data_IF_539993989640
#
_entry.id   IF_539993989640
#
_cell.length_a   1.000
_cell.length_b   1.000
_cell.length_c   1.000
_cell.angle_alpha   90.00
_cell.angle_beta   90.00
_cell.angle_gamma   90.00
#
_symmetry.space_group_name_H-M   'P 1'
#
loop_
_entity.id
_entity.type
_entity.pdbx_description
1 polymer ?
#
# COMPACT_ATOMS: atom_id res chain seq x y z
N UNK A 1 9.28 -0.70 58.06
CA UNK A 1 9.44 0.79 57.61
C UNK A 1 9.74 0.04 55.79
N UNK A 2 8.13 0.74 55.31
CA UNK A 2 7.90 0.99 54.23
C UNK A 2 8.54 2.11 53.60
N UNK A 3 8.78 1.88 52.39
CA UNK A 3 9.37 2.89 51.44
C UNK A 3 8.68 3.70 50.70
N UNK A 4 8.94 5.20 51.49
CA UNK A 4 7.40 5.91 50.75
C UNK A 4 7.96 5.98 49.77
N UNK A 5 7.03 6.31 48.55
CA UNK A 5 7.26 6.35 46.78
C UNK A 5 6.59 7.92 46.74
N UNK A 6 7.63 8.96 47.03
CA UNK A 6 6.92 9.78 46.77
C UNK A 6 6.58 10.15 45.14
N UNK A 7 5.54 10.72 45.22
CA UNK A 7 5.20 10.68 43.54
C UNK A 7 5.62 11.70 43.08
N UNK A 8 6.66 11.08 41.97
CA UNK A 8 7.88 12.31 40.96
C UNK A 8 7.06 13.50 40.41
N UNK A 9 7.79 14.53 40.55
CA UNK A 9 7.24 15.72 40.06
C UNK A 9 7.29 15.94 38.39
N UNK A 10 6.51 16.88 37.86
CA UNK A 10 6.10 16.62 36.85
C UNK A 10 7.25 17.08 35.56
N UNK A 11 8.13 17.96 36.36
CA UNK A 11 9.48 17.94 35.78
C UNK A 11 10.38 16.70 35.64
N UNK A 12 10.27 15.84 36.53
CA UNK A 12 11.22 14.67 36.36
C UNK A 12 10.55 13.56 35.56
N UNK A 13 9.19 13.41 35.10
CA UNK A 13 8.54 12.64 35.02
C UNK A 13 9.02 13.26 32.92
N UNK A 14 8.72 14.32 32.52
CA UNK A 14 8.88 15.33 31.70
C UNK A 14 10.44 14.74 31.03
N UNK A 15 12.14 14.88 32.13
CA UNK A 15 13.10 14.20 31.47
C UNK A 15 13.18 13.31 31.48
N UNK A 16 12.38 12.32 31.63
CA UNK A 16 11.91 10.60 31.70
C UNK A 16 11.63 10.19 30.43
N UNK A 17 10.89 11.29 29.72
CA UNK A 17 9.42 11.06 29.12
C UNK A 17 11.10 11.31 27.64
N UNK A 18 11.66 12.29 27.78
CA UNK A 18 12.66 12.76 26.79
C UNK A 18 13.86 11.77 26.93
N UNK A 19 14.26 11.20 27.77
CA UNK A 19 15.17 9.81 27.86
C UNK A 19 14.83 8.26 27.65
N UNK A 20 13.58 8.29 27.43
CA UNK A 20 13.04 7.38 26.39
C UNK A 20 12.70 7.68 25.36
N UNK A 21 12.05 9.06 25.09
CA UNK A 21 12.05 9.28 23.66
C UNK A 21 13.49 8.77 23.01
N UNK A 22 14.55 9.37 23.65
CA UNK A 22 16.13 8.97 22.80
C UNK A 22 16.74 8.28 22.82
N UNK A 23 15.91 6.81 23.61
CA UNK A 23 16.54 5.72 23.44
C UNK A 23 15.88 4.99 22.45
N UNK A 24 14.43 5.62 22.21
CA UNK A 24 13.51 4.98 21.20
C UNK A 24 13.83 5.41 19.57
N UNK A 25 14.41 6.64 19.61
CA UNK A 25 15.17 7.11 18.24
C UNK A 25 16.69 6.66 17.86
N UNK A 26 17.32 6.50 19.39
CA UNK A 26 18.83 5.91 18.53
C UNK A 26 18.31 3.88 18.54
N UNK A 27 17.44 3.52 19.31
CA UNK A 27 16.86 2.07 18.54
C UNK A 27 16.12 2.17 17.29
N UNK A 28 15.45 3.15 16.89
CA UNK A 28 14.93 3.26 15.82
C UNK A 28 16.21 3.45 15.10
N UNK A 29 16.89 4.17 14.82
CA UNK A 29 18.27 4.31 14.04
C UNK A 29 19.14 2.99 13.78
N UNK A 30 19.16 1.97 14.92
CA UNK A 30 19.74 1.15 14.43
C UNK A 30 19.28 0.14 13.64
N UNK A 31 17.83 0.24 14.04
CA UNK A 31 17.13 -1.10 13.23
C UNK A 31 17.08 -0.62 11.28
N UNK A 32 17.09 1.07 11.22
CA UNK A 32 17.07 1.27 9.77
C UNK A 32 18.21 0.51 9.26
N UNK A 33 19.99 0.78 9.90
CA UNK A 33 20.63 0.79 9.51
C UNK A 33 20.83 -0.79 9.20
N UNK A 34 20.35 -1.74 9.50
CA UNK A 34 19.97 -3.38 9.78
C UNK A 34 19.17 -3.59 8.75
N UNK A 35 18.47 -3.24 7.81
CA UNK A 35 17.43 -3.25 7.36
C UNK A 35 17.62 -2.89 5.76
N UNK A 36 19.42 -2.37 5.70
CA UNK A 36 19.48 -1.51 3.89
C UNK A 36 20.63 -2.34 3.99
N UNK A 37 20.88 -3.74 4.48
CA UNK A 37 22.44 -3.91 4.21
C UNK A 37 21.93 -5.59 4.04
N UNK A 38 20.95 -6.09 3.73
CA UNK A 38 20.91 -7.75 3.66
C UNK A 38 20.37 -7.75 1.97
N UNK A 39 21.49 -7.20 1.19
CA UNK A 39 20.94 -8.29 -0.03
C UNK A 39 21.32 -9.00 -0.16
N UNK A 40 20.16 -10.06 -0.67
CA UNK A 40 20.19 -11.73 -1.03
C UNK A 40 21.55 -11.85 -1.31
N UNK A 41 22.43 -12.09 -0.73
CA UNK A 41 23.54 -13.28 -1.71
C UNK A 41 24.04 -14.06 -0.74
N UNK A 42 23.46 -14.92 -0.28
CA UNK A 42 23.25 -15.86 0.37
C UNK A 42 23.29 -17.17 0.08
N UNK A 43 23.48 -18.22 -1.45
CA UNK A 43 23.22 -19.33 -1.44
C UNK A 43 24.45 -20.15 -0.40
N UNK A 44 24.18 -21.11 -0.27
CA UNK A 44 24.90 -22.20 1.02
C UNK A 44 26.31 -22.47 0.14
N UNK A 45 26.98 -23.07 0.80
CA UNK A 45 28.05 -23.59 0.57
C UNK A 45 28.24 -24.83 1.54
N UNK A 46 28.30 -25.65 0.80
CA UNK A 46 27.76 -27.46 1.77
C UNK A 46 29.15 -28.18 2.57
N UNK A 47 28.88 -28.89 3.40
CA UNK A 47 29.99 -29.68 4.03
C UNK A 47 30.76 -30.30 3.25
N UNK A 48 31.91 -29.86 3.54
CA UNK A 48 33.38 -31.18 2.56
C UNK A 48 34.24 -30.86 3.55
N UNK A 49 34.47 -31.91 4.34
CA UNK A 49 35.56 -32.84 5.32
C UNK A 49 36.23 -32.88 4.14
N UNK A 50 37.70 -32.80 4.54
CA UNK A 50 38.97 -32.78 3.92
C UNK A 50 39.76 -32.50 5.40
N UNK A 51 40.37 -33.17 5.58
CA UNK A 51 41.94 -33.16 6.16
C UNK A 51 42.58 -33.80 5.21
N UNK A 52 43.48 -32.58 5.07
CA UNK A 52 45.07 -32.33 4.48
C UNK A 52 45.59 -31.25 4.83
N UNK A 53 46.96 -31.92 5.50
CA UNK A 53 47.96 -31.17 6.18
C UNK A 53 48.68 -30.17 4.75
N UNK A 54 49.03 -29.45 4.81
CA UNK A 54 50.88 -28.79 4.59
C UNK A 54 51.09 -27.34 3.85
N UNK A 55 51.34 -26.74 5.16
CA UNK A 55 52.79 -25.40 5.01
C UNK A 55 52.32 -25.02 3.82
N UNK A 56 52.83 -22.93 4.20
CA UNK A 56 53.74 -22.80 4.67
C UNK A 56 53.17 -21.02 4.55
N UNK A 57 54.18 -20.72 5.66
CA UNK A 57 54.65 -19.06 5.84
C UNK A 57 53.15 -17.83 5.18
N UNK A 58 52.71 -17.37 5.90
CA UNK A 58 53.01 -15.65 6.21
C UNK A 58 52.77 -15.51 7.45
N UNK A 59 53.78 -14.58 7.96
CA UNK A 59 54.00 -14.12 9.33
C UNK A 59 53.57 -12.49 9.60
N UNK A 60 53.85 -12.69 10.53
CA UNK A 60 53.18 -11.22 11.25
C UNK A 60 52.15 -10.36 10.65
N UNK A 61 50.82 -10.64 11.38
CA UNK A 61 50.30 -9.50 12.11
C UNK A 61 49.80 -9.73 13.53
N UNK A 62 50.56 -8.99 14.65
CA UNK A 62 50.13 -9.17 15.96
C UNK A 62 49.06 -7.87 16.34
N UNK A 63 47.90 -8.84 16.83
CA UNK A 63 46.56 -8.36 17.12
C UNK A 63 46.02 -9.04 18.49
N UNK A 64 45.61 -8.07 19.62
CA UNK A 64 45.22 -9.08 20.47
C UNK A 64 43.74 -9.54 20.31
N UNK A 65 44.05 -11.18 20.87
CA UNK A 65 42.86 -11.90 20.37
C UNK A 65 41.60 -11.34 20.93
N UNK A 66 40.71 -11.50 20.24
CA UNK A 66 39.17 -10.72 20.32
C UNK A 66 38.49 -12.03 21.63
N UNK A 67 37.87 -11.31 22.68
CA UNK A 67 37.63 -12.08 23.58
C UNK A 67 36.96 -13.27 23.19
N UNK A 68 36.40 -14.20 23.95
CA UNK A 68 35.43 -15.77 23.45
C UNK A 68 34.15 -14.76 23.25
N UNK A 69 33.53 -14.76 21.88
CA UNK A 69 32.18 -14.59 21.71
C UNK A 69 31.54 -15.61 22.56
N UNK A 70 30.54 -14.64 23.70
CA UNK A 70 29.61 -15.27 24.41
C UNK A 70 28.29 -15.20 23.47
N UNK A 71 27.68 -16.18 22.75
CA UNK A 71 27.37 -16.19 21.67
C UNK A 71 26.02 -17.55 22.06
N UNK A 72 24.95 -17.07 23.27
CA UNK A 72 23.54 -17.16 22.97
C UNK A 72 23.54 -16.04 23.05
N UNK A 73 23.36 -15.76 21.54
CA UNK A 73 22.09 -14.26 21.20
C UNK A 73 20.70 -15.36 21.48
N UNK A 74 19.91 -15.23 21.99
CA UNK A 74 18.55 -15.00 22.00
C UNK A 74 18.26 -14.77 20.95
N UNK A 75 17.95 -15.77 19.59
CA UNK A 75 17.49 -15.57 18.70
C UNK A 75 15.74 -14.78 19.23
N UNK A 76 15.30 -14.17 18.19
CA UNK A 76 14.43 -13.19 18.42
C UNK A 76 13.21 -14.63 18.50
N UNK A 77 12.23 -14.17 19.76
CA UNK A 77 11.05 -15.37 19.26
C UNK A 77 10.00 -14.64 18.21
N UNK A 78 10.32 -15.45 17.02
CA UNK A 78 9.36 -14.46 15.66
C UNK A 78 8.04 -14.80 15.69
N UNK A 79 7.78 -15.73 16.59
CA UNK A 79 6.28 -16.22 17.07
C UNK A 79 5.42 -15.40 18.12
N UNK A 80 6.56 -14.51 19.03
CA UNK A 80 5.74 -12.90 19.82
C UNK A 80 5.80 -12.15 19.20
N UNK A 81 7.48 -11.82 17.77
CA UNK A 81 6.79 -10.60 16.93
C UNK A 81 5.22 -10.77 15.88
N UNK A 82 5.67 -12.35 15.90
CA UNK A 82 4.24 -12.14 14.51
C UNK A 82 2.88 -12.21 15.57
N UNK A 83 2.54 -12.63 16.69
CA UNK A 83 1.89 -12.42 17.88
C UNK A 83 1.22 -10.73 17.98
N UNK A 84 2.75 -9.95 18.10
CA UNK A 84 2.59 -8.56 18.57
C UNK A 84 1.67 -8.06 17.20
N UNK A 85 2.49 -8.28 15.87
CA UNK A 85 2.07 -7.55 14.75
C UNK A 85 0.23 -7.95 14.31
N UNK A 86 -0.20 -9.22 14.60
CA UNK A 86 -1.53 -9.60 14.58
C UNK A 86 -2.43 -8.57 15.69
N UNK A 87 -1.75 -8.74 16.82
CA UNK A 87 -2.17 -8.29 17.87
C UNK A 87 -2.26 -7.01 18.11
N UNK A 88 -1.89 -5.80 16.91
CA UNK A 88 -1.46 -4.73 16.61
C UNK A 88 -2.53 -4.35 15.52
N UNK A 89 -2.30 -5.36 14.34
CA UNK A 89 -3.64 -5.15 13.04
C UNK A 89 -5.16 -5.50 13.66
N UNK A 90 -5.34 -6.65 14.53
CA UNK A 90 -6.27 -6.92 15.23
C UNK A 90 -6.90 -5.51 16.16
N UNK A 91 -6.13 -4.92 16.96
CA UNK A 91 -6.45 -3.47 17.48
C UNK A 91 -7.17 -2.83 16.55
N UNK A 92 -6.02 -2.70 15.42
CA UNK A 92 -6.47 -1.66 14.25
C UNK A 92 -7.32 -1.90 13.68
N UNK A 93 -7.96 -3.10 13.27
CA UNK A 93 -9.34 -3.47 12.94
C UNK A 93 -10.51 -2.71 14.14
N UNK A 94 -10.54 -3.53 15.14
CA UNK A 94 -11.15 -3.10 16.51
C UNK A 94 -11.38 -1.27 16.41
N UNK A 95 -10.34 -0.79 16.40
CA UNK A 95 -10.78 0.68 16.16
C UNK A 95 -10.88 1.35 15.00
N UNK A 96 -11.13 0.80 14.19
CA UNK A 96 -12.09 0.87 12.80
C UNK A 96 -13.28 0.41 12.89
N UNK A 97 -13.76 -0.82 13.50
CA UNK A 97 -15.13 -1.26 13.45
C UNK A 97 -15.76 -0.30 14.27
N UNK A 98 -15.16 0.31 15.58
CA UNK A 98 -15.82 0.93 16.44
C UNK A 98 -15.66 2.69 16.05
N UNK A 99 -15.06 2.85 14.99
CA UNK A 99 -14.92 3.92 14.49
C UNK A 99 -16.19 4.59 13.56
N UNK A 100 -16.96 3.57 12.18
CA UNK A 100 -18.04 3.46 11.47
C UNK A 100 -18.67 2.66 12.28
N UNK A 101 -19.19 2.86 13.35
CA UNK A 101 -20.23 2.52 14.54
C UNK A 101 -20.31 4.03 14.39
N UNK A 102 -21.52 5.17 14.02
CA UNK A 102 -22.83 5.92 14.38
C UNK A 102 -22.10 6.52 15.71
N UNK A 103 -21.07 6.94 15.38
CA UNK A 103 -21.59 8.07 16.71
C UNK A 103 -22.65 8.53 16.83
N UNK A 104 -22.62 8.54 18.38
CA UNK A 104 -23.93 8.83 18.81
C UNK A 104 -24.90 9.74 18.75
N UNK A 105 -23.84 10.96 17.92
CA UNK A 105 -24.42 12.20 17.98
C UNK A 105 -25.43 12.62 16.51
N UNK A 106 -25.32 11.32 15.80
CA UNK A 106 -26.09 10.91 14.84
C UNK A 106 -27.36 10.08 15.07
N UNK A 107 -27.80 9.47 15.88
CA UNK A 107 -28.69 8.74 16.47
C UNK A 107 -29.29 9.70 17.15
N UNK A 108 -29.05 10.21 17.89
CA UNK A 108 -29.65 11.82 18.75
C UNK A 108 -30.18 12.97 18.25
N UNK A 109 -28.98 13.04 16.84
CA UNK A 109 -29.82 13.92 16.08
C UNK A 109 -31.05 13.37 15.15
N UNK A 110 -30.98 12.27 14.94
CA UNK A 110 -32.32 11.51 14.35
C UNK A 110 -33.71 11.40 15.34
N UNK A 111 -33.40 11.14 16.42
CA UNK A 111 -34.47 11.06 17.34
C UNK A 111 -34.86 12.35 17.74
N UNK A 112 -34.17 13.41 17.63
CA UNK A 112 -34.63 14.61 17.59
C UNK A 112 -35.48 15.32 16.43
N UNK A 113 -35.25 14.72 15.18
CA UNK A 113 -35.88 15.06 13.67
C UNK A 113 -37.32 14.61 14.33
N UNK A 114 -37.70 13.39 14.51
CA UNK A 114 -38.84 12.75 15.29
C UNK A 114 -39.68 13.24 15.86
N UNK A 115 -39.20 13.92 16.95
CA UNK A 115 -40.02 14.64 18.11
C UNK A 115 -40.58 15.83 17.41
N UNK A 116 -41.75 15.83 16.79
CA UNK A 116 -42.60 17.04 16.01
C UNK A 116 -43.43 17.08 17.54
N UNK A 117 -42.72 18.03 18.46
CA UNK A 117 -43.14 18.61 19.62
C UNK A 117 -43.98 19.92 19.07
N UNK A 118 -45.44 19.53 19.11
CA UNK A 118 -46.53 20.50 18.67
C UNK A 118 -45.67 21.87 18.93
N UNK A 119 -46.26 22.41 17.57
CA UNK A 119 -45.58 24.60 18.30
C UNK A 119 -46.50 25.28 19.29
N UNK A 120 -47.20 24.38 19.85
CA UNK A 120 -48.43 25.40 21.09
C UNK A 120 -47.29 24.66 22.43
N UNK A 121 -45.95 24.19 22.60
CA UNK A 121 -45.41 23.15 23.65
C UNK A 121 -43.73 23.88 23.40
N UNK A 122 -43.32 24.71 21.75
CA UNK A 122 -42.33 25.11 22.08
C UNK A 122 -42.53 25.86 22.97
N UNK A 123 -41.94 26.53 23.73
CA UNK A 123 -41.73 27.19 24.47
C UNK A 123 -41.38 28.55 23.63
N UNK A 124 -42.53 29.65 23.23
CA UNK A 124 -42.11 30.91 22.84
C UNK A 124 -40.86 31.51 23.25
N UNK A 125 -40.20 31.94 21.82
CA UNK A 125 -39.34 33.41 21.54
C UNK A 125 -38.85 32.91 20.19
N UNK A 126 -39.31 34.13 19.18
CA UNK A 126 -37.87 34.08 18.61
C UNK A 126 -38.22 33.27 17.02
N UNK A 127 -39.43 33.44 16.79
CA UNK A 127 -39.59 33.22 15.29
C UNK A 127 -40.79 34.67 14.59
N UNK A 128 -40.42 35.16 13.99
CA UNK A 128 -40.96 36.17 12.95
C UNK A 128 -42.55 36.94 13.33
N UNK A 129 -42.44 37.38 14.20
CA UNK A 129 -43.83 38.50 14.48
C UNK A 129 -42.73 39.66 15.06
N UNK A 130 -42.58 40.96 14.44
CA UNK A 130 -41.78 41.87 14.74
C UNK A 130 -42.56 42.19 16.29
N UNK A 131 -41.88 42.19 17.24
CA UNK A 131 -42.68 42.86 18.40
C UNK A 131 -42.86 44.27 18.10
N UNK A 132 -44.18 44.45 17.37
CA UNK A 132 -44.91 45.67 17.76
C UNK A 132 -44.96 46.07 18.94
N UNK A 133 -43.84 46.86 19.42
CA UNK A 133 -43.53 46.90 20.73
C UNK A 133 -45.15 48.02 20.96
N UNK A 134 -45.76 47.18 21.50
CA UNK A 134 -47.39 48.21 22.12
C UNK A 134 -47.58 49.47 22.90
N UNK A 135 -45.79 50.22 22.67
CA UNK A 135 -45.46 51.56 23.10
C UNK A 135 -45.80 52.94 22.53
N UNK A 136 -46.42 52.92 21.01
CA UNK A 136 -46.50 53.28 20.17
C UNK A 136 -48.11 53.69 19.85
N UNK A 137 -48.94 52.92 20.35
CA UNK A 137 -50.97 53.38 20.54
C UNK A 137 -50.64 54.61 20.85
N UNK A 138 -51.39 55.41 20.13
CA UNK A 138 -51.90 57.16 20.16
C UNK A 138 -53.49 57.07 21.68
N UNK A 139 -53.17 57.34 22.59
CA UNK A 139 -54.14 57.11 23.16
C UNK A 139 -55.80 57.72 23.20
N UNK A 140 -55.62 59.70 21.83
CA UNK A 140 -57.16 59.35 21.60
C UNK A 140 -57.45 58.94 20.60
N UNK A 141 -57.28 57.05 20.02
CA UNK A 141 -57.80 56.19 19.57
C UNK A 141 -58.60 55.20 19.89
N UNK A 142 -58.37 55.38 21.32
CA UNK A 142 -59.01 53.87 22.10
C UNK A 142 -60.27 54.14 22.80
N UNK A 143 -60.80 53.18 22.85
CA UNK A 143 -62.24 53.53 23.45
C UNK A 143 -62.06 53.69 25.09
N UNK A 144 -63.03 53.94 25.87
CA UNK A 144 -62.75 54.23 26.95
C UNK A 144 -62.64 53.02 27.69
N UNK A 145 -62.86 51.81 27.66
CA UNK A 145 -62.60 50.83 28.26
C UNK A 145 -61.08 49.87 28.25
N UNK A 146 -60.66 50.16 26.66
CA UNK A 146 -59.65 49.96 26.46
C UNK A 146 -58.34 51.06 27.01
N UNK A 147 -59.18 52.11 26.70
CA UNK A 147 -57.90 53.31 27.93
C UNK A 147 -57.82 53.09 29.46
N UNK A 148 -58.80 52.71 29.79
CA UNK A 148 -58.83 52.58 31.03
C UNK A 148 -57.84 50.63 31.24
N UNK A 149 -57.91 49.76 30.86
CA UNK A 149 -57.00 48.90 30.63
C UNK A 149 -55.42 49.07 30.75
N UNK A 150 -55.62 50.36 29.52
CA UNK A 150 -53.94 50.76 29.12
C UNK A 150 -53.08 51.94 30.20
N UNK A 151 -54.15 52.52 30.76
CA UNK A 151 -53.63 53.17 32.38
C UNK A 151 -53.52 52.03 33.20
N UNK A 152 -54.70 51.04 33.57
CA UNK A 152 -54.09 50.02 34.51
C UNK A 152 -52.62 49.31 34.33
N UNK A 153 -52.78 48.87 32.62
CA UNK A 153 -51.38 48.11 32.48
C UNK A 153 -50.19 48.78 32.63
N UNK A 154 -50.14 50.71 32.35
CA UNK A 154 -49.40 51.53 32.50
C UNK A 154 -48.82 51.88 34.14
N UNK A 155 -50.07 52.09 34.79
CA UNK A 155 -49.94 52.02 36.03
C UNK A 155 -48.94 50.54 36.61
N UNK A 156 -49.31 49.32 36.37
CA UNK A 156 -48.68 48.23 36.96
C UNK A 156 -47.47 48.08 36.47
N UNK A 157 -47.23 48.18 35.28
CA UNK A 157 -45.60 48.65 34.12
C UNK A 157 -44.72 49.76 35.54
N UNK A 158 -45.34 51.06 35.10
CA UNK A 158 -44.78 51.82 36.05
C UNK A 158 -44.34 51.73 37.52
N UNK A 159 -45.09 51.15 38.54
CA UNK A 159 -45.07 50.48 39.78
C UNK A 159 -43.89 49.45 39.62
N UNK A 160 -44.25 48.37 38.74
CA UNK A 160 -43.11 47.40 38.70
C UNK A 160 -41.87 48.03 38.07
N UNK A 161 -41.83 48.78 37.54
CA UNK A 161 -40.33 49.42 37.14
C UNK A 161 -39.51 50.73 38.20
N UNK A 162 -40.16 50.90 39.39
CA UNK A 162 -40.56 51.70 40.57
C UNK A 162 -39.70 50.77 41.61
N UNK A 163 -40.30 49.26 41.54
CA UNK A 163 -39.81 48.80 42.94
C UNK A 163 -39.23 47.19 41.81
N UNK A 164 -37.54 47.24 42.75
CA UNK A 164 -37.11 46.58 42.13
C UNK A 164 -36.08 46.39 40.80
N UNK A 165 -35.29 47.31 40.93
CA UNK A 165 -33.96 46.69 40.21
C UNK A 165 -33.42 45.82 40.54
N UNK A 166 -33.76 44.22 40.05
CA UNK A 166 -33.41 43.34 40.68
C UNK A 166 -32.10 43.45 40.82
N UNK A 167 -31.15 42.86 42.48
CA UNK A 167 -30.07 42.97 42.30
C UNK A 167 -29.25 41.83 41.85
N UNK A 168 -30.04 40.99 41.45
CA UNK A 168 -29.64 39.65 40.45
C UNK A 168 -29.10 39.89 39.09
N UNK A 169 -29.13 41.66 38.83
CA UNK A 169 -28.44 41.97 37.22
C UNK A 169 -26.88 42.02 37.78
N UNK A 170 -26.49 42.30 38.98
CA UNK A 170 -25.27 41.94 38.74
C UNK A 170 -24.40 40.68 39.16
N UNK A 171 -25.45 39.58 39.69
CA UNK A 171 -24.88 37.97 39.95
C UNK A 171 -24.91 37.69 38.18
N UNK A 172 -25.93 37.94 37.57
CA UNK A 172 -25.81 37.14 36.19
C UNK A 172 -24.70 37.89 35.01
N UNK A 173 -24.68 39.02 35.23
CA UNK A 173 -23.55 39.60 34.62
C UNK A 173 -22.23 39.02 35.14
N UNK A 174 -22.02 38.89 36.26
CA UNK A 174 -20.93 37.75 36.66
C UNK A 174 -21.12 36.59 36.30
N UNK A 175 -22.17 35.41 35.87
CA UNK A 175 -22.22 34.51 35.79
C UNK A 175 -21.83 34.58 34.27
N UNK A 176 -22.39 35.98 33.18
CA UNK A 176 -22.25 35.47 32.07
C UNK A 176 -20.75 35.71 31.62
N UNK A 177 -20.21 36.14 32.36
CA UNK A 177 -18.57 36.55 32.49
C UNK A 177 -17.59 35.09 32.80
N UNK A 178 -18.10 34.45 33.83
CA UNK A 178 -17.52 33.05 33.81
C UNK A 178 -17.54 32.35 33.08
N UNK A 179 -19.05 32.28 32.12
CA UNK A 179 -19.32 31.50 31.09
C UNK A 179 -18.41 31.84 29.68
N UNK A 180 -18.19 33.51 29.96
CA UNK A 180 -17.52 33.55 28.37
C UNK A 180 -16.15 33.50 28.50
N UNK A 181 -15.89 33.41 29.84
CA UNK A 181 -13.85 33.37 29.66
C UNK A 181 -13.88 31.28 29.35
N UNK A 182 -14.62 30.72 30.34
CA UNK A 182 -14.76 29.39 30.41
C UNK A 182 -15.02 29.11 28.60
N UNK A 183 -15.77 29.61 27.66
CA UNK A 183 -15.96 29.43 25.92
C UNK A 183 -14.57 29.64 25.81
N UNK A 184 -14.32 31.19 26.27
CA UNK A 184 -12.82 31.53 25.23
C UNK A 184 -11.53 30.43 25.76
N UNK A 185 -11.35 30.25 27.08
CA UNK A 185 -10.66 28.94 27.15
C UNK A 185 -10.91 27.40 26.44
N UNK A 186 -11.78 27.17 25.99
CA UNK A 186 -12.09 26.01 25.51
C UNK A 186 -12.01 26.22 24.05
N UNK A 187 -12.18 27.15 23.12
CA UNK A 187 -12.09 27.53 21.72
C UNK A 187 -10.41 27.84 21.84
N UNK A 188 -9.88 28.02 22.96
CA UNK A 188 -8.26 28.20 23.18
C UNK A 188 -7.78 27.06 22.36
N UNK A 189 -8.37 25.73 23.66
CA UNK A 189 -7.60 24.50 23.82
C UNK A 189 -8.17 23.75 22.17
N UNK A 190 -9.52 23.59 21.86
CA UNK A 190 -9.83 23.08 20.57
C UNK A 190 -9.24 23.37 19.26
N UNK A 191 -9.13 24.79 19.43
CA UNK A 191 -7.62 25.66 18.02
C UNK A 191 -6.59 25.20 18.16
N UNK A 192 -5.96 24.84 19.68
CA UNK A 192 -4.53 24.20 19.67
C UNK A 192 -4.89 22.63 19.40
N UNK A 193 -5.59 22.17 19.64
CA UNK A 193 -5.60 20.39 19.43
C UNK A 193 -5.91 20.47 17.96
N UNK A 194 -6.64 21.47 17.19
CA UNK A 194 -6.91 21.27 15.48
C UNK A 194 -5.29 21.80 14.78
N UNK A 195 -4.74 22.57 15.51
CA UNK A 195 -3.41 23.31 14.60
C UNK A 195 -2.15 22.07 15.37
N UNK A 196 -2.38 21.20 16.01
CA UNK A 196 -1.85 19.78 16.31
C UNK A 196 -1.79 19.23 15.39
N UNK A 197 -3.11 18.83 15.47
CA UNK A 197 -3.76 17.31 14.13
C UNK A 197 -3.57 17.91 12.76
N UNK A 198 -3.65 19.63 12.77
CA UNK A 198 -2.92 19.21 11.74
C UNK A 198 -1.78 19.36 10.90
N UNK A 199 -0.95 19.83 11.98
CA UNK A 199 0.31 19.78 11.66
C UNK A 199 0.77 18.32 11.37
N UNK A 200 0.23 17.24 12.22
CA UNK A 200 0.41 16.04 12.31
C UNK A 200 -0.12 15.54 10.96
N UNK A 201 -1.03 16.23 10.20
CA UNK A 201 -1.80 15.46 9.14
C UNK A 201 -0.39 15.86 7.88
N UNK A 202 -0.57 16.78 7.99
CA UNK A 202 0.75 17.95 6.91
C UNK A 202 1.84 16.88 6.84
N UNK A 203 2.73 16.26 8.05
CA UNK A 203 3.62 15.97 8.17
C UNK A 203 3.55 14.09 7.81
N UNK A 204 2.34 13.13 8.14
CA UNK A 204 1.92 12.56 7.21
C UNK A 204 1.67 12.01 5.58
N UNK A 205 1.29 13.49 5.38
CA UNK A 205 0.94 13.85 3.76
C UNK A 205 2.19 13.71 2.83
N UNK A 206 3.35 14.29 3.46
CA UNK A 206 4.56 14.60 3.31
C UNK A 206 5.44 13.18 2.94
N UNK A 207 5.41 12.53 4.05
CA UNK A 207 5.90 10.97 4.45
C UNK A 207 5.06 10.27 3.27
N UNK A 208 3.66 10.35 3.23
CA UNK A 208 3.16 9.06 1.95
C UNK A 208 3.37 9.56 1.16
N UNK A 209 3.52 10.49 0.35
CA UNK A 209 3.93 11.14 -0.94
C UNK A 209 5.89 11.10 -1.21
N UNK A 210 6.12 10.86 -0.39
CA UNK A 210 7.63 10.02 -0.25
C UNK A 210 7.70 8.74 -0.23
N UNK A 211 6.92 8.05 0.15
CA UNK A 211 6.37 6.37 0.20
C UNK A 211 6.35 5.72 -1.10
N UNK A 212 5.30 6.92 -1.42
CA UNK A 212 4.67 6.69 -3.18
C UNK A 212 6.22 6.30 -3.93
N UNK A 213 6.37 7.50 -3.83
CA UNK A 213 7.32 7.78 -4.99
C UNK A 213 8.87 6.51 -4.62
N UNK A 214 9.17 6.47 -3.49
CA UNK A 214 10.00 5.10 -3.66
C UNK A 214 9.01 3.28 -4.13
N UNK A 215 7.88 3.64 -3.42
CA UNK A 215 6.90 2.42 -4.04
C UNK A 215 7.21 2.14 -5.55
N UNK A 216 6.69 2.96 -6.39
CA UNK A 216 6.66 3.58 -7.94
C UNK A 216 7.99 3.52 -8.42
N UNK A 217 9.20 3.33 -7.91
CA UNK A 217 10.45 3.27 -8.25
C UNK A 217 11.01 1.64 -8.20
N UNK A 218 10.35 1.07 -7.02
CA UNK A 218 10.66 -0.37 -7.12
C UNK A 218 9.84 -1.17 -7.72
N UNK A 219 8.51 -1.00 -7.92
CA UNK A 219 7.92 -1.26 -8.92
C UNK A 219 8.67 -1.28 -10.41
N UNK A 220 8.79 -0.33 -10.83
CA UNK A 220 9.55 0.17 -12.22
C UNK A 220 10.74 -0.79 -12.08
N UNK A 221 11.61 -0.33 -11.52
CA UNK A 221 13.15 -1.69 -11.04
C UNK A 221 13.08 -3.10 -11.04
N UNK A 222 11.50 -3.68 -10.55
CA UNK A 222 10.88 -4.61 -10.77
C UNK A 222 10.10 -4.93 -12.39
N UNK A 223 9.39 -4.28 -12.90
CA UNK A 223 9.28 -4.84 -14.57
C UNK A 223 10.51 -4.36 -15.57
N UNK A 224 11.52 -3.80 -15.13
CA UNK A 224 12.45 -3.41 -16.04
C UNK A 224 13.66 -4.85 -15.69
N UNK A 225 13.77 -5.67 -14.11
CA UNK A 225 14.31 -6.50 -14.66
C UNK A 225 13.73 -7.87 -14.90
N UNK A 226 12.18 -7.92 -14.86
CA UNK A 226 11.30 -8.62 -15.67
C UNK A 226 12.18 -8.75 -17.05
N UNK A 227 11.67 -7.24 -17.53
CA UNK A 227 11.98 -7.16 -18.97
C UNK A 227 13.52 -7.88 -19.79
N UNK A 228 14.45 -7.11 -18.71
CA UNK A 228 15.98 -7.55 -18.72
C UNK A 228 15.81 -9.42 -18.89
N UNK A 229 15.13 -9.78 -18.06
CA UNK A 229 15.01 -11.38 -18.01
C UNK A 229 14.44 -12.02 -19.15
N UNK A 230 13.44 -11.19 -20.08
CA UNK A 230 12.80 -11.80 -21.30
C UNK A 230 13.33 -11.71 -22.39
N UNK A 231 14.29 -10.39 -22.27
CA UNK A 231 15.30 -9.99 -23.51
C UNK A 231 16.76 -11.30 -23.19
N UNK A 232 17.09 -11.35 -22.31
CA UNK A 232 17.96 -12.44 -22.23
C UNK A 232 17.75 -13.49 -22.63
N UNK A 233 16.48 -14.05 -22.20
CA UNK A 233 15.72 -15.72 -22.73
C UNK A 233 15.77 -15.37 -24.32
N UNK A 234 15.10 -14.21 -24.61
CA UNK A 234 14.93 -14.54 -26.24
C UNK A 234 16.33 -14.37 -27.12
N UNK A 235 17.11 -13.76 -26.64
CA UNK A 235 18.81 -14.00 -26.98
C UNK A 235 19.34 -15.14 -26.91
N UNK A 236 19.27 -15.46 -25.76
CA UNK A 236 19.36 -16.90 -25.73
C UNK A 236 18.78 -18.14 -26.72
N UNK A 237 17.27 -18.16 -26.69
CA UNK A 237 16.82 -18.65 -27.91
C UNK A 237 17.27 -18.97 -28.92
N UNK A 238 17.91 -17.56 -29.55
CA UNK A 238 18.35 -17.41 -30.94
C UNK A 238 19.73 -17.96 -30.71
N UNK A 239 20.56 -17.51 -29.91
CA UNK A 239 21.77 -18.05 -29.81
C UNK A 239 21.99 -19.57 -29.40
N UNK A 240 20.84 -20.34 -29.29
CA UNK A 240 20.96 -21.81 -29.41
C UNK A 240 20.38 -22.34 -30.79
N UNK A 241 19.44 -21.61 -30.79
CA UNK A 241 18.81 -21.80 -32.71
C UNK A 241 19.89 -21.76 -33.75
N UNK A 242 20.74 -20.72 -33.75
CA UNK A 242 22.12 -20.64 -34.63
C UNK A 242 23.28 -21.60 -34.37
N UNK A 243 23.10 -22.47 -32.73
CA UNK A 243 24.24 -23.18 -32.58
C UNK A 243 23.90 -24.75 -33.07
N UNK A 244 22.57 -24.73 -33.01
CA UNK A 244 21.82 -25.85 -33.11
C UNK A 244 22.24 -26.07 -35.10
N UNK A 245 21.78 -24.88 -35.84
CA UNK A 245 21.87 -25.05 -36.79
C UNK A 245 23.25 -24.98 -37.92
N UNK A 246 24.03 -24.60 -37.25
CA UNK A 246 25.24 -24.38 -38.03
C UNK A 246 25.85 -25.86 -37.97
N UNK A 247 26.07 -26.05 -39.31
CA UNK A 247 26.45 -27.36 -39.53
C UNK A 247 28.34 -27.80 -39.04
N UNK A 248 28.85 -26.92 -38.64
CA UNK A 248 30.42 -26.71 -38.54
C UNK A 248 30.42 -26.93 -36.85
N UNK A 249 29.17 -27.02 -36.04
CA UNK A 249 29.15 -27.42 -34.73
C UNK A 249 28.92 -28.87 -34.06
N UNK A 250 29.78 -29.44 -34.02
CA UNK A 250 29.82 -30.81 -33.76
C UNK A 250 29.10 -31.20 -32.31
N UNK A 251 27.93 -31.42 -32.34
CA UNK A 251 26.71 -31.44 -31.12
C UNK A 251 27.70 -33.60 -31.04
N UNK A 252 28.51 -33.09 -29.67
CA UNK A 252 29.15 -34.73 -29.39
C UNK A 252 27.94 -35.33 -28.85
N UNK A 253 26.70 -34.46 -27.93
CA UNK A 253 25.80 -35.10 -27.03
C UNK A 253 24.45 -35.54 -28.23
N UNK A 254 24.12 -36.02 -27.79
CA UNK A 254 22.75 -36.73 -28.05
C UNK A 254 21.57 -35.11 -27.69
N UNK A 255 21.35 -34.66 -28.59
CA UNK A 255 20.20 -33.77 -28.01
C UNK A 255 19.16 -34.68 -26.92
N UNK A 256 18.80 -34.31 -26.12
CA UNK A 256 17.65 -34.45 -25.20
C UNK A 256 16.37 -33.54 -25.50
N UNK A 257 15.56 -33.67 -25.33
CA UNK A 257 13.93 -32.80 -25.26
C UNK A 257 14.57 -30.88 -24.63
N UNK A 258 14.82 -31.76 -23.77
CA UNK A 258 15.21 -29.85 -23.01
C UNK A 258 16.32 -28.73 -23.74
N UNK A 259 17.19 -29.28 -24.44
CA UNK A 259 18.43 -28.79 -25.34
C UNK A 259 17.46 -28.12 -26.41
N UNK A 260 15.88 -28.62 -27.09
CA UNK A 260 15.25 -27.95 -28.13
C UNK A 260 15.08 -26.19 -27.86
N UNK A 261 15.46 -25.11 -28.09
CA UNK A 261 14.90 -23.71 -27.90
C UNK A 261 13.52 -23.60 -28.00
N UNK A 262 12.47 -24.31 -27.45
CA UNK A 262 11.22 -23.75 -27.63
C UNK A 262 10.84 -22.36 -27.20
N UNK A 263 9.98 -21.96 -27.87
CA UNK A 263 9.76 -20.18 -27.85
C UNK A 263 9.05 -20.18 -26.61
N UNK A 264 9.08 -20.63 -25.53
CA UNK A 264 8.14 -20.45 -23.85
C UNK A 264 9.77 -20.00 -23.04
N UNK A 265 9.04 -18.63 -22.47
CA UNK A 265 9.22 -17.98 -20.87
C UNK A 265 9.52 -19.28 -20.09
N UNK A 266 10.54 -20.26 -19.57
CA UNK A 266 10.33 -21.05 -18.40
C UNK A 266 9.91 -20.26 -17.75
N UNK A 267 8.82 -21.22 -16.67
CA UNK A 267 8.09 -20.72 -16.19
C UNK A 267 8.73 -20.57 -14.88
N UNK A 268 8.62 -19.13 -14.51
CA UNK A 268 9.21 -18.61 -13.26
C UNK A 268 8.16 -19.46 -12.40
N UNK A 269 8.47 -20.51 -11.48
CA UNK A 269 8.12 -21.12 -10.84
C UNK A 269 8.45 -20.34 -9.55
N UNK A 270 7.54 -19.23 -9.18
CA UNK A 270 7.58 -18.27 -7.79
C UNK A 270 7.51 -18.94 -6.99
N UNK A 271 7.66 -20.46 -6.81
CA UNK A 271 7.32 -21.13 -5.52
C UNK A 271 9.15 -20.92 -4.70
N UNK A 272 8.94 -19.98 -4.30
CA UNK A 272 10.25 -19.95 -3.09
C UNK A 272 10.11 -21.40 -2.30
N UNK A 273 11.35 -22.57 -3.03
CA UNK A 273 11.81 -23.40 -1.95
C UNK A 273 12.09 -24.48 -2.65
N UNK A 274 13.14 -25.18 -3.75
CA UNK A 274 14.10 -25.93 -2.98
C UNK A 274 13.94 -27.16 -4.21
N UNK A 275 12.92 -27.32 -4.79
CA UNK A 275 13.51 -28.35 -6.03
C UNK A 275 13.57 -27.80 -7.69
N UNK A 276 15.01 -27.89 -7.53
CA UNK A 276 15.84 -27.34 -8.24
C UNK A 276 16.33 -28.34 -9.36
N UNK A 277 15.91 -29.43 -9.77
CA UNK A 277 15.95 -30.68 -10.52
C UNK A 277 15.37 -31.25 -11.50
N UNK A 278 14.03 -30.75 -12.03
CA UNK A 278 13.37 -31.27 -12.87
C UNK A 278 12.33 -30.05 -13.74
N UNK A 279 12.77 -29.14 -13.88
CA UNK A 279 12.63 -28.02 -15.19
C UNK A 279 11.92 -28.66 -16.41
N UNK A 280 10.79 -29.90 -16.36
CA UNK A 280 10.28 -30.66 -17.25
C UNK A 280 9.45 -30.07 -17.67
N UNK A 281 9.64 -29.25 -19.37
CA UNK A 281 8.70 -28.61 -20.19
C UNK A 281 7.40 -29.64 -20.25
N UNK A 282 6.25 -29.66 -19.94
CA UNK A 282 5.26 -30.20 -20.14
C UNK A 282 4.36 -29.99 -21.64
N UNK A 283 3.49 -30.56 -22.35
CA UNK A 283 3.31 -30.38 -23.53
C UNK A 283 2.08 -29.10 -23.39
N UNK A 284 1.53 -29.56 -22.41
CA UNK A 284 0.33 -28.52 -21.86
C UNK A 284 0.59 -27.25 -21.73
N UNK A 285 1.92 -26.60 -22.03
CA UNK A 285 2.78 -25.61 -21.22
C UNK A 285 3.04 -24.35 -22.88
N UNK A 286 2.40 -25.29 -24.04
CA UNK A 286 2.51 -24.95 -25.20
C UNK A 286 0.85 -24.07 -25.83
N UNK A 287 1.15 -23.11 -25.12
CA UNK A 287 -0.07 -22.54 -25.42
C UNK A 287 -0.08 -21.47 -25.88
N UNK A 288 -0.88 -21.43 -26.92
CA UNK A 288 -1.43 -19.62 -27.93
C UNK A 288 -0.86 -18.97 -27.08
N UNK A 289 -0.72 -18.20 -25.93
CA UNK A 289 -0.89 -17.18 -24.71
C UNK A 289 0.73 -17.19 -24.49
N UNK A 290 1.30 -18.90 -24.07
CA UNK A 290 2.50 -18.79 -24.46
C UNK A 290 3.54 -18.47 -25.46
N UNK A 291 3.44 -19.08 -26.07
CA UNK A 291 3.98 -19.07 -28.10
C UNK A 291 3.91 -17.30 -27.96
N UNK A 292 2.80 -16.57 -27.43
CA UNK A 292 2.52 -15.30 -28.49
C UNK A 292 3.29 -14.29 -27.72
N UNK A 293 3.40 -14.41 -26.31
CA UNK A 293 3.79 -13.71 -25.25
C UNK A 293 5.57 -13.75 -25.30
N UNK A 294 5.98 -15.05 -25.89
CA UNK A 294 7.92 -15.18 -25.99
C UNK A 294 8.21 -14.47 -27.33
N UNK A 295 7.13 -14.98 -28.49
CA UNK A 295 7.67 -14.35 -29.91
C UNK A 295 7.26 -12.74 -30.27
N UNK A 296 6.63 -12.49 -29.78
CA UNK A 296 5.89 -11.20 -30.05
C UNK A 296 6.13 -10.04 -28.37
N UNK A 297 6.94 -8.94 -28.59
CA UNK A 297 7.31 -8.20 -27.42
C UNK A 297 6.08 -7.80 -26.75
N UNK A 298 5.66 -7.71 -25.56
CA UNK A 298 4.40 -7.15 -25.34
C UNK A 298 4.94 -5.60 -24.96
N UNK A 299 5.58 -4.87 -25.63
CA UNK A 299 6.21 -3.67 -25.77
C UNK A 299 5.16 -3.42 -27.52
N UNK A 300 5.35 -4.53 -28.09
CA UNK A 300 4.69 -4.22 -29.48
C UNK A 300 2.84 -3.92 -29.25
N UNK A 301 2.39 -5.12 -28.05
CA UNK A 301 1.16 -5.89 -27.84
C UNK A 301 0.11 -4.45 -27.28
N UNK A 302 1.02 -3.49 -26.39
CA UNK A 302 0.52 -2.22 -25.74
C UNK A 302 0.20 -1.33 -26.74
N UNK A 303 1.15 -0.81 -27.67
CA UNK A 303 1.31 0.36 -28.60
C UNK A 303 -0.12 0.06 -29.39
N UNK A 304 -0.60 -1.24 -29.39
CA UNK A 304 -1.91 -1.53 -30.49
C UNK A 304 -2.91 -0.97 -29.62
N UNK A 305 -3.28 -0.79 -28.17
CA UNK A 305 -4.44 -1.08 -27.31
C UNK A 305 -4.47 0.33 -27.18
N UNK A 306 -3.35 1.23 -27.00
CA UNK A 306 -3.34 2.75 -26.79
C UNK A 306 -3.71 3.39 -27.62
N UNK A 307 -3.37 3.18 -28.87
CA UNK A 307 -3.58 4.00 -30.39
C UNK A 307 -4.29 3.77 -30.65
N UNK A 308 -6.18 3.86 -30.15
CA UNK A 308 -6.72 3.12 -31.13
C UNK A 308 -7.31 4.89 -31.58
N UNK A 309 -7.10 6.28 -30.96
CA UNK A 309 -7.46 7.36 -31.04
C UNK A 309 -7.02 8.11 -31.82
N UNK A 310 -5.48 7.77 -32.50
CA UNK A 310 -4.77 8.56 -33.01
C UNK A 310 -3.20 8.27 -33.98
N UNK A 311 -3.26 8.39 -35.13
CA UNK A 311 -2.35 8.54 -36.29
C UNK A 311 -2.28 6.57 -36.58
N UNK A 312 -3.09 6.17 -37.68
CA UNK A 312 -3.00 5.78 -38.28
C UNK A 312 -1.90 4.71 -38.72
N UNK A 313 -0.45 5.03 -39.47
CA UNK A 313 0.66 4.73 -39.78
C UNK A 313 1.30 3.29 -39.06
N UNK A 314 1.13 3.27 -37.62
CA UNK A 314 2.25 2.19 -36.71
C UNK A 314 1.83 0.68 -36.89
N UNK A 315 0.45 0.87 -36.87
CA UNK A 315 -0.23 -0.11 -36.44
C UNK A 315 0.12 -1.60 -37.72
N UNK A 316 0.26 -0.65 -38.57
CA UNK A 316 0.54 -1.34 -40.16
C UNK A 316 1.76 -2.02 -39.83
N UNK A 317 2.82 -1.77 -39.76
CA UNK A 317 4.03 -1.60 -39.23
C UNK A 317 4.32 -3.05 -38.47
N UNK A 318 3.51 -2.68 -37.18
CA UNK A 318 3.58 -3.57 -35.97
C UNK A 318 3.05 -4.83 -36.46
N UNK A 319 1.97 -5.00 -37.09
CA UNK A 319 1.34 -6.23 -37.47
C UNK A 319 2.04 -7.21 -38.48
N UNK A 320 3.22 -6.27 -39.61
CA UNK A 320 4.08 -7.09 -40.36
C UNK A 320 4.91 -7.46 -39.71
N UNK A 321 5.60 -6.85 -38.80
CA UNK A 321 6.29 -7.40 -37.85
C UNK A 321 5.94 -8.79 -37.08
N UNK A 322 4.89 -8.59 -36.31
CA UNK A 322 4.05 -9.58 -35.82
C UNK A 322 4.21 -11.01 -36.40
N UNK A 323 3.90 -10.80 -37.92
CA UNK A 323 3.27 -12.22 -38.90
C UNK A 323 4.88 -12.57 -39.72
N UNK A 324 6.14 -11.22 -39.72
CA UNK A 324 7.41 -11.92 -39.80
C UNK A 324 8.03 -12.64 -39.05
N UNK A 325 7.66 -12.24 -37.65
CA UNK A 325 8.01 -13.48 -36.70
C UNK A 325 7.67 -14.41 -36.36
N UNK A 326 6.50 -14.39 -36.85
CA UNK A 326 5.08 -16.26 -36.83
C UNK A 326 5.88 -16.91 -38.01
N UNK A 327 6.10 -16.28 -38.92
CA UNK A 327 6.69 -16.51 -40.40
C UNK A 327 8.14 -17.39 -39.98
N UNK A 328 8.89 -16.97 -39.45
CA UNK A 328 10.19 -16.61 -39.61
C UNK A 328 10.30 -18.45 -38.05
N UNK A 329 9.31 -18.15 -37.14
CA UNK A 329 9.06 -19.33 -36.42
C UNK A 329 8.42 -20.47 -37.02
N UNK A 330 7.70 -20.53 -38.22
CA UNK A 330 7.16 -21.34 -38.75
C UNK A 330 7.90 -22.21 -39.31
N UNK A 331 8.95 -21.47 -40.20
CA UNK A 331 10.34 -21.63 -41.09
C UNK A 331 10.45 -22.68 -40.18
N UNK A 332 10.95 -22.34 -38.90
CA UNK A 332 12.15 -23.15 -37.37
C UNK A 332 11.28 -24.36 -37.46
N UNK A 333 9.98 -24.05 -37.02
CA UNK A 333 9.58 -25.86 -36.47
C UNK A 333 8.85 -26.26 -37.57
N UNK A 334 8.77 -26.29 -38.76
CA UNK A 334 8.20 -26.79 -39.82
C UNK A 334 8.35 -28.40 -39.69
N UNK A 335 6.83 -29.29 -39.55
CA UNK A 335 7.86 -30.62 -39.29
C UNK A 335 8.66 -31.30 -40.02
N UNK A 336 8.69 -31.74 -41.30
CA UNK A 336 9.46 -31.70 -42.55
C UNK A 336 10.73 -31.11 -42.74
N UNK A 337 11.16 -30.09 -42.35
CA UNK A 337 12.05 -29.39 -42.02
C UNK A 337 13.22 -29.68 -40.82
N UNK A 338 12.10 -29.57 -39.78
CA UNK A 338 12.84 -29.69 -38.09
C UNK A 338 13.01 -31.34 -38.11
N UNK A 339 12.65 -32.43 -38.88
CA UNK A 339 12.85 -33.92 -38.91
C UNK A 339 14.31 -34.01 -39.68
N UNK A 340 14.23 -33.72 -41.00
CA UNK A 340 15.42 -33.38 -41.70
C UNK A 340 16.59 -32.98 -41.08
N UNK A 341 16.96 -31.89 -40.17
CA UNK A 341 17.70 -31.14 -39.14
C UNK A 341 18.41 -31.74 -38.32
N UNK A 342 17.13 -32.00 -37.12
CA UNK A 342 17.24 -31.84 -35.86
C UNK A 342 16.54 -32.99 -35.48
N UNK A 343 16.03 -33.59 -35.69
CA UNK A 343 15.38 -35.19 -35.56
C UNK A 343 16.62 -36.17 -35.52
N UNK A 344 17.59 -36.17 -36.17
CA UNK A 344 19.23 -37.52 -36.39
C UNK A 344 19.48 -37.06 -35.12
N UNK A 345 20.12 -36.03 -34.27
CA UNK A 345 20.63 -35.33 -33.17
C UNK A 345 20.19 -35.80 -32.08
N UNK A 346 18.49 -36.14 -31.73
CA UNK A 346 17.65 -36.24 -30.74
C UNK A 346 17.99 -37.63 -30.46
N UNK A 347 18.25 -37.89 -29.13
CA UNK A 347 17.96 -39.24 -27.98
C UNK A 347 16.57 -39.63 -28.79
N UNK A 348 17.00 -40.98 -28.93
CA UNK A 348 15.21 -41.93 -29.42
C UNK A 348 14.58 -42.23 -28.68
N UNK A 349 14.57 -41.94 -27.35
CA UNK A 349 13.75 -42.07 -26.24
C UNK A 349 13.10 -40.41 -26.11
N UNK A 350 13.65 -39.22 -26.53
CA UNK A 350 12.72 -38.23 -26.52
C UNK A 350 12.59 -37.93 -27.73
N UNK A 351 12.68 -38.52 -28.98
CA UNK A 351 12.04 -38.70 -30.42
C UNK A 351 10.22 -38.12 -30.81
N UNK A 352 9.63 -39.10 -29.83
CA UNK A 352 8.28 -38.79 -30.01
C UNK A 352 7.65 -37.67 -29.35
N UNK A 353 8.15 -37.41 -28.56
CA UNK A 353 7.86 -36.02 -27.45
C UNK A 353 8.61 -34.96 -28.03
N UNK A 354 9.36 -34.49 -28.40
CA UNK A 354 10.16 -33.38 -29.54
C UNK A 354 9.12 -33.78 -31.15
N UNK A 355 8.29 -34.94 -31.31
CA UNK A 355 7.82 -34.86 -32.76
C UNK A 355 6.22 -34.15 -32.24
N UNK A 356 5.63 -34.57 -31.13
CA UNK A 356 4.57 -33.99 -30.63
C UNK A 356 4.74 -32.73 -30.29
N UNK A 357 5.68 -31.52 -29.47
CA UNK A 357 5.63 -31.02 -29.32
C UNK A 357 5.71 -29.81 -30.38
N UNK A 358 6.92 -30.25 -31.37
CA UNK A 358 6.74 -29.60 -33.12
C UNK A 358 5.42 -29.38 -33.76
N UNK A 359 4.53 -30.57 -33.67
CA UNK A 359 3.45 -30.60 -34.46
C UNK A 359 2.49 -29.86 -33.30
N UNK A 360 2.26 -29.36 -32.16
CA UNK A 360 1.63 -28.79 -31.18
C UNK A 360 2.23 -27.09 -31.34
N UNK A 361 3.62 -26.32 -31.89
CA UNK A 361 3.81 -25.50 -31.80
C UNK A 361 3.22 -25.29 -33.25
N UNK A 362 3.39 -25.76 -33.82
CA UNK A 362 3.33 -25.44 -35.68
C UNK A 362 1.77 -25.00 -35.91
N UNK A 363 1.02 -25.65 -34.39
CA UNK A 363 -0.56 -25.65 -34.95
C UNK A 363 -0.78 -24.13 -34.38
N UNK A 364 -0.48 -24.34 -32.79
CA UNK A 364 -0.24 -23.14 -32.43
C UNK A 364 0.19 -21.56 -33.53
N UNK A 365 1.03 -21.51 -33.91
CA UNK A 365 1.73 -20.77 -34.91
C UNK A 365 0.54 -20.52 -36.27
N UNK A 366 0.26 -21.38 -36.51
CA UNK A 366 -0.62 -20.93 -37.44
C UNK A 366 -2.14 -20.45 -36.76
N UNK A 367 -2.43 -21.24 -36.10
CA UNK A 367 -3.90 -20.02 -35.45
C UNK A 367 -3.62 -18.55 -35.35
N UNK A 368 -2.28 -18.38 -34.59
CA UNK A 368 -1.83 -17.10 -34.30
C UNK A 368 -1.34 -16.04 -35.91
N UNK A 369 -1.17 -16.96 -36.67
CA UNK A 369 -0.94 -16.42 -37.87
C UNK A 369 -2.26 -15.99 -38.80
N UNK A 370 -3.51 -16.47 -38.62
CA UNK A 370 -4.86 -16.75 -38.96
C UNK A 370 -5.35 -15.37 -37.89
N UNK A 371 -5.22 -15.30 -36.90
CA UNK A 371 -5.31 -14.07 -36.42
C UNK A 371 -4.85 -12.34 -36.55
#
# INVERSE_FOLDING_TARGET
MGKLHLKRTPAEEAERALRKARKAARRSRKRSHLSDGMGEDGESSPRRGRNVTDSYLDEDVYGPPPPPSSSSMHKPDYDAILNELEDARFREKMWDALGDDERLDGIDARFNDYAHVPNRWRTNAARDGVPTDQRDVDPRFMDDDEYAEWVRDGMWRFVSQIRVVPCNCIEEAHRRRKHAQQYEEEARKKAEQAARRARKKEMKAETARLEKTVEERRKQKRKEREKRREEDARAEYDRRWKDLLDPNTQHHSSLSFEDVPWPLFAPTTHSDAADLDSFSIALEHFTATAISAFLIPVSANLALVQDAGASRPTFIHEKKEKKEKLREAMLRFHPDKFEGRIMRKVVETDKDRVREAVGQVARVINTLMEE
#
